data_IF_596373165352
#
_entry.id   IF_596373165352
#
_cell.length_a   1.000
_cell.length_b   1.000
_cell.length_c   1.000
_cell.angle_alpha   90.00
_cell.angle_beta   90.00
_cell.angle_gamma   90.00
#
_symmetry.space_group_name_H-M   'P 1'
#
loop_
_entity.id
_entity.type
_entity.pdbx_description
1 polymer ?
#
# COMPACT_ATOMS: atom_id res chain seq x y z
N UNK A 1 -85.17 11.01 -5.82
CA UNK A 1 -84.28 10.28 -6.18
C UNK A 1 -83.99 9.15 -6.33
N UNK A 2 -83.34 8.75 -7.90
CA UNK A 2 -83.69 7.62 -8.49
C UNK A 2 -83.25 6.14 -7.67
N UNK A 3 -84.44 4.86 -8.26
CA UNK A 3 -84.21 3.82 -8.54
C UNK A 3 -83.02 3.56 -9.29
N UNK A 4 -82.24 2.46 -9.20
CA UNK A 4 -82.34 1.25 -9.67
C UNK A 4 -81.54 0.37 -8.85
N UNK A 5 -81.88 -1.48 -8.83
CA UNK A 5 -81.90 -2.44 -10.26
C UNK A 5 -80.48 -3.39 -10.12
N UNK A 6 -80.61 -4.52 -10.08
CA UNK A 6 -79.95 -5.34 -10.10
C UNK A 6 -78.96 -5.85 -11.83
N UNK A 7 -78.09 -5.91 -11.49
CA UNK A 7 -77.63 -7.03 -12.25
C UNK A 7 -76.60 -7.78 -12.26
N UNK A 8 -76.94 -9.57 -12.92
CA UNK A 8 -76.15 -10.72 -12.48
C UNK A 8 -75.50 -11.35 -13.66
N UNK A 9 -74.13 -11.34 -13.55
CA UNK A 9 -73.41 -12.54 -14.81
C UNK A 9 -72.06 -13.14 -14.21
N UNK A 10 -72.45 -14.56 -13.72
CA UNK A 10 -72.02 -15.46 -14.32
C UNK A 10 -70.72 -15.76 -15.02
N UNK A 11 -69.49 -15.97 -14.16
CA UNK A 11 -68.62 -17.28 -15.03
C UNK A 11 -67.98 -17.16 -16.00
N UNK A 12 -66.39 -17.22 -16.23
CA UNK A 12 -65.72 -17.52 -17.01
C UNK A 12 -64.32 -18.57 -16.49
N UNK A 13 -64.29 -19.73 -15.95
CA UNK A 13 -62.72 -20.15 -15.38
C UNK A 13 -61.49 -19.48 -16.30
N UNK A 14 -60.67 -19.84 -15.84
CA UNK A 14 -59.23 -19.76 -16.30
C UNK A 14 -58.11 -20.57 -15.43
N UNK A 15 -58.19 -21.61 -15.71
CA UNK A 15 -57.29 -22.65 -15.68
C UNK A 15 -55.58 -22.17 -15.12
N UNK A 16 -55.21 -21.41 -14.22
CA UNK A 16 -53.44 -21.30 -14.35
C UNK A 16 -53.01 -22.64 -13.99
N UNK A 17 -52.09 -23.13 -15.17
CA UNK A 17 -51.61 -24.46 -15.53
C UNK A 17 -49.96 -23.82 -14.62
N UNK A 18 -49.57 -24.55 -13.45
CA UNK A 18 -48.21 -24.07 -12.76
C UNK A 18 -47.39 -25.34 -13.34
N UNK A 19 -46.61 -24.96 -14.35
CA UNK A 19 -45.32 -25.30 -14.81
C UNK A 19 -44.57 -25.90 -13.40
N UNK A 20 -44.65 -26.90 -12.86
CA UNK A 20 -43.45 -27.57 -11.70
C UNK A 20 -42.02 -27.41 -13.08
N UNK A 21 -41.12 -26.61 -12.42
CA UNK A 21 -39.73 -26.75 -12.98
C UNK A 21 -38.82 -27.34 -11.88
N UNK A 22 -38.66 -28.98 -12.15
CA UNK A 22 -37.87 -29.29 -11.43
C UNK A 22 -36.52 -28.51 -11.22
N UNK A 23 -36.04 -28.46 -9.91
CA UNK A 23 -34.50 -28.06 -9.75
C UNK A 23 -33.31 -29.50 -10.73
N UNK A 24 -32.54 -28.67 -11.56
CA UNK A 24 -31.33 -29.38 -12.19
C UNK A 24 -30.52 -29.95 -10.78
N UNK A 25 -29.55 -31.18 -10.69
CA UNK A 25 -28.93 -31.48 -9.83
C UNK A 25 -27.57 -30.68 -10.18
N UNK A 26 -27.23 -30.33 -8.93
CA UNK A 26 -25.98 -29.59 -8.99
C UNK A 26 -24.73 -30.14 -9.32
N UNK A 27 -24.07 -30.23 -9.98
CA UNK A 27 -23.03 -31.63 -9.77
C UNK A 27 -21.82 -30.57 -8.58
N UNK A 28 -21.79 -31.76 -7.84
CA UNK A 28 -20.68 -30.77 -6.64
C UNK A 28 -19.60 -31.36 -6.78
N UNK A 29 -19.03 -30.16 -7.45
CA UNK A 29 -17.29 -30.10 -7.55
C UNK A 29 -16.30 -30.21 -5.81
N UNK A 30 -16.04 -31.14 -5.68
CA UNK A 30 -15.04 -31.45 -4.46
C UNK A 30 -13.67 -31.07 -4.81
N UNK A 31 -13.09 -30.03 -4.51
CA UNK A 31 -11.64 -29.60 -4.03
C UNK A 31 -10.87 -30.60 -3.27
N UNK A 32 -9.96 -31.84 -3.44
CA UNK A 32 -9.02 -32.01 -2.53
C UNK A 32 -7.75 -31.57 -2.55
N UNK A 33 -7.41 -31.23 -1.31
CA UNK A 33 -5.81 -30.88 -1.34
C UNK A 33 -4.90 -32.22 -1.88
N UNK A 34 -3.61 -32.34 -1.73
CA UNK A 34 -2.55 -32.84 -1.79
C UNK A 34 -2.04 -33.78 -1.25
N UNK A 35 -3.06 -34.13 -0.07
CA UNK A 35 -2.90 -34.87 0.89
C UNK A 35 -4.32 -35.68 0.81
N UNK A 36 -5.65 -35.63 0.29
CA UNK A 36 -6.61 -36.04 -0.13
C UNK A 36 -7.95 -35.65 1.35
N UNK A 37 -7.58 -34.75 1.92
CA UNK A 37 -8.33 -34.20 3.18
C UNK A 37 -9.88 -33.79 2.12
N UNK A 38 -11.40 -33.52 2.35
CA UNK A 38 -12.03 -32.67 2.17
C UNK A 38 -12.06 -31.25 3.08
N UNK A 39 -12.32 -30.10 2.28
CA UNK A 39 -12.21 -28.89 2.79
C UNK A 39 -13.92 -28.69 2.95
N UNK A 40 -14.55 -28.34 4.58
CA UNK A 40 -15.66 -28.34 4.98
C UNK A 40 -16.10 -26.43 4.67
N UNK A 41 -16.34 -26.16 3.44
CA UNK A 41 -17.13 -25.33 3.46
C UNK A 41 -18.29 -24.20 3.96
N UNK A 42 -17.70 -23.45 4.84
CA UNK A 42 -18.95 -22.67 5.60
C UNK A 42 -18.74 -21.45 4.95
N UNK A 43 -19.44 -20.23 4.51
CA UNK A 43 -19.15 -18.68 4.23
C UNK A 43 -18.64 -18.43 2.94
N UNK A 44 -19.78 -18.24 2.36
CA UNK A 44 -19.74 -16.83 1.36
C UNK A 44 -18.77 -17.24 -0.34
N UNK A 45 -19.90 -17.66 -0.81
CA UNK A 45 -19.90 -18.13 -2.48
C UNK A 45 -19.50 -16.60 -3.07
N UNK A 46 -18.27 -16.59 -3.68
CA UNK A 46 -17.48 -15.66 -4.94
C UNK A 46 -16.48 -16.03 -4.61
N UNK A 47 -15.79 -16.65 -5.88
CA UNK A 47 -14.07 -17.08 -6.11
C UNK A 47 -13.66 -18.63 -5.70
N UNK A 48 -14.78 -19.33 -5.92
CA UNK A 48 -13.83 -20.24 -5.64
C UNK A 48 -13.69 -21.17 -7.35
N UNK A 49 -13.77 -20.70 -8.16
CA UNK A 49 -13.52 -20.93 -9.81
C UNK A 49 -12.04 -20.52 -9.98
N UNK A 50 -11.48 -19.52 -9.25
CA UNK A 50 -9.95 -19.48 -9.92
C UNK A 50 -8.96 -19.90 -9.19
N UNK A 51 -9.25 -20.89 -8.20
CA UNK A 51 -8.05 -21.49 -7.44
C UNK A 51 -7.44 -22.71 -8.13
N UNK A 52 -8.09 -23.50 -9.11
CA UNK A 52 -7.92 -24.66 -9.79
C UNK A 52 -7.09 -24.64 -10.92
N UNK A 53 -7.23 -23.71 -11.48
CA UNK A 53 -6.35 -23.28 -12.93
C UNK A 53 -4.51 -22.69 -12.88
N UNK A 54 -3.79 -23.70 -12.57
CA UNK A 54 -2.55 -23.42 -13.55
C UNK A 54 -1.61 -24.30 -12.78
N UNK A 55 -1.21 -25.64 -13.70
CA UNK A 55 -0.04 -26.81 -12.90
C UNK A 55 1.37 -26.25 -13.93
N UNK A 56 2.25 -26.47 -12.54
CA UNK A 56 3.62 -26.69 -12.84
C UNK A 56 4.75 -26.37 -13.44
N UNK A 57 5.70 -26.12 -12.38
CA UNK A 57 7.19 -26.53 -12.83
C UNK A 57 8.03 -25.51 -13.96
N UNK A 58 9.17 -25.49 -13.41
CA UNK A 58 10.38 -25.19 -13.87
C UNK A 58 11.61 -24.58 -13.09
N UNK A 59 12.56 -25.09 -12.45
CA UNK A 59 13.92 -24.17 -12.02
C UNK A 59 15.28 -24.96 -12.86
N UNK A 60 16.37 -24.59 -12.45
CA UNK A 60 17.19 -23.43 -12.23
C UNK A 60 18.25 -23.43 -13.76
N UNK A 61 18.46 -22.60 -14.32
CA UNK A 61 19.77 -22.45 -14.98
C UNK A 61 20.49 -21.13 -15.03
N UNK A 62 21.97 -21.59 -14.65
CA UNK A 62 23.26 -20.54 -14.93
C UNK A 62 23.18 -19.10 -15.14
N UNK A 63 24.46 -18.73 -13.73
CA UNK A 63 24.82 -17.38 -13.80
C UNK A 63 26.12 -17.07 -14.77
N UNK A 64 26.00 -15.44 -15.31
CA UNK A 64 27.10 -15.36 -16.01
C UNK A 64 27.78 -14.29 -15.32
N UNK A 65 29.15 -14.19 -14.76
CA UNK A 65 30.10 -13.51 -14.12
C UNK A 65 30.83 -12.29 -15.01
N UNK A 66 30.56 -11.47 -14.04
CA UNK A 66 31.68 -10.10 -14.37
C UNK A 66 32.63 -9.69 -13.42
N UNK A 67 33.80 -9.75 -13.91
CA UNK A 67 34.40 -8.60 -12.87
C UNK A 67 34.54 -7.27 -13.03
N UNK A 68 35.34 -6.38 -12.10
CA UNK A 68 35.03 -4.86 -12.16
C UNK A 68 36.40 -4.68 -12.32
N UNK A 69 36.31 -3.77 -13.41
CA UNK A 69 37.90 -2.95 -13.30
C UNK A 69 37.62 -1.75 -12.35
N UNK A 70 38.85 -1.60 -11.45
CA UNK A 70 39.09 -0.29 -11.25
C UNK A 70 39.56 0.88 -11.74
N UNK A 71 38.97 2.32 -11.27
CA UNK A 71 39.78 3.34 -11.65
C UNK A 71 40.24 4.26 -10.09
N UNK A 72 40.79 4.25 -9.34
CA UNK A 72 41.17 5.12 -8.82
C UNK A 72 41.41 6.47 -9.03
N UNK A 73 40.60 7.12 -8.09
CA UNK A 73 41.21 8.89 -8.06
C UNK A 73 41.38 9.38 -6.70
N UNK A 74 43.09 9.49 -6.53
CA UNK A 74 43.39 10.13 -5.64
C UNK A 74 43.68 11.76 -6.13
N UNK A 75 43.28 12.35 -5.10
CA UNK A 75 43.86 13.96 -4.69
C UNK A 75 42.89 14.69 -3.74
N UNK A 76 42.71 16.00 -3.04
CA UNK A 76 44.13 16.38 -2.55
C UNK A 76 43.21 17.11 -1.49
N UNK A 77 43.60 16.94 -0.01
CA UNK A 77 43.87 17.48 1.43
C UNK A 77 44.12 18.62 1.44
N UNK A 78 42.81 19.64 1.58
CA UNK A 78 43.14 20.93 2.04
C UNK A 78 43.60 21.42 3.36
N UNK A 79 44.61 22.29 3.94
CA UNK A 79 45.20 22.91 4.94
C UNK A 79 43.79 23.08 5.91
N UNK A 80 43.80 22.64 6.71
CA UNK A 80 43.27 22.98 8.45
C UNK A 80 43.25 24.34 8.89
N UNK A 81 42.35 25.10 9.07
CA UNK A 81 42.30 26.48 10.09
C UNK A 81 42.16 26.42 10.98
N UNK A 82 42.38 26.47 12.14
CA UNK A 82 42.10 26.37 13.43
C UNK A 82 41.27 27.25 14.16
N UNK A 83 40.05 26.96 14.09
CA UNK A 83 38.85 27.55 14.68
C UNK A 83 38.54 27.55 16.35
N UNK A 84 38.30 28.57 16.75
CA UNK A 84 37.72 28.36 18.08
C UNK A 84 37.10 27.72 18.91
N UNK A 85 37.06 26.95 19.87
CA UNK A 85 35.95 25.61 20.57
C UNK A 85 34.02 26.02 20.32
N UNK A 86 33.82 25.52 19.30
CA UNK A 86 32.09 26.00 18.68
C UNK A 86 31.92 24.55 20.05
N UNK A 87 30.98 24.83 20.72
CA UNK A 87 30.38 23.67 22.32
C UNK A 87 29.74 22.79 21.02
N UNK A 88 30.52 21.36 21.58
CA UNK A 88 30.34 20.48 21.40
C UNK A 88 29.39 20.23 20.82
N UNK A 89 28.59 19.21 19.73
CA UNK A 89 27.11 18.91 19.08
C UNK A 89 27.10 18.00 19.78
N UNK A 90 26.06 17.61 20.27
CA UNK A 90 25.10 16.40 20.67
C UNK A 90 25.68 15.57 19.87
N UNK A 91 26.11 14.34 20.17
CA UNK A 91 25.94 12.54 19.19
C UNK A 91 24.91 13.04 18.81
N UNK A 92 24.74 13.61 17.29
CA UNK A 92 23.68 12.94 16.03
C UNK A 92 24.03 11.87 16.00
N UNK A 93 22.71 10.52 16.76
CA UNK A 93 22.75 8.83 16.05
C UNK A 93 23.14 9.14 14.83
N UNK A 94 24.34 8.59 14.55
CA UNK A 94 24.54 8.80 12.89
C UNK A 94 23.06 7.69 12.26
N UNK A 95 22.93 8.55 11.04
CA UNK A 95 21.76 8.06 10.12
C UNK A 95 21.58 6.67 9.90
N UNK A 96 20.57 5.97 9.72
CA UNK A 96 20.76 4.48 9.49
C UNK A 96 21.34 4.34 7.91
N UNK A 97 21.91 3.12 7.84
CA UNK A 97 22.50 2.67 7.13
C UNK A 97 21.61 2.93 5.63
N UNK A 98 20.34 3.20 5.76
CA UNK A 98 19.17 3.00 4.87
C UNK A 98 18.88 4.51 4.47
N UNK A 99 19.32 5.58 5.43
CA UNK A 99 19.01 7.18 4.90
C UNK A 99 17.53 7.64 5.83
N UNK A 100 16.48 6.38 6.09
CA UNK A 100 15.13 6.46 6.69
C UNK A 100 15.05 6.31 7.58
N UNK A 101 13.61 6.89 8.42
CA UNK A 101 13.35 7.07 9.78
C UNK A 101 13.24 6.01 10.29
N UNK A 102 13.69 5.15 11.11
CA UNK A 102 13.49 3.72 11.90
C UNK A 102 12.31 3.67 12.98
N UNK A 103 12.33 4.43 13.27
CA UNK A 103 10.94 4.37 14.25
C UNK A 103 9.93 5.66 14.73
N UNK A 104 8.69 5.50 15.62
CA UNK A 104 8.28 6.50 15.65
C UNK A 104 9.16 7.76 16.32
N UNK A 105 9.97 7.07 17.13
CA UNK A 105 11.18 8.26 18.20
C UNK A 105 12.04 8.81 17.29
N UNK A 106 11.72 8.36 16.12
CA UNK A 106 13.61 8.71 15.50
C UNK A 106 13.79 10.15 15.75
N UNK A 107 15.17 10.49 15.76
CA UNK A 107 15.52 11.81 15.71
C UNK A 107 15.23 13.06 15.15
N UNK A 108 15.22 12.28 13.51
CA UNK A 108 14.37 13.72 12.68
C UNK A 108 13.02 14.34 13.14
N UNK A 109 12.52 13.67 13.97
CA UNK A 109 10.94 13.81 14.70
C UNK A 109 11.24 14.45 15.97
N UNK A 110 12.61 15.21 16.43
CA UNK A 110 12.73 15.85 18.03
C UNK A 110 12.18 17.32 17.49
N UNK A 111 11.31 17.58 18.26
CA UNK A 111 10.97 18.82 18.77
C UNK A 111 9.48 19.18 17.43
N UNK A 112 9.05 18.02 17.36
CA UNK A 112 7.64 18.34 16.15
C UNK A 112 6.99 18.15 17.44
N UNK A 113 5.33 18.93 16.99
CA UNK A 113 3.96 19.29 17.93
C UNK A 113 3.36 18.09 18.05
N UNK A 114 2.80 17.78 19.27
CA UNK A 114 2.33 16.65 19.15
C UNK A 114 0.61 17.12 19.16
N UNK A 115 -0.01 16.29 18.11
CA UNK A 115 -1.60 16.54 17.75
C UNK A 115 -2.50 15.58 17.92
N UNK A 116 -3.36 15.36 18.80
CA UNK A 116 -4.61 14.19 18.86
C UNK A 116 -5.77 14.46 18.15
N UNK A 117 -5.89 14.90 17.02
CA UNK A 117 -6.93 15.30 16.04
C UNK A 117 -6.95 15.08 14.87
N UNK A 118 -7.67 14.35 13.90
CA UNK A 118 -7.86 13.77 12.93
C UNK A 118 -7.66 15.27 11.70
N UNK A 119 -7.13 15.50 11.09
CA UNK A 119 -6.79 16.73 10.15
C UNK A 119 -7.50 16.71 8.40
N UNK A 120 -8.13 17.39 8.02
CA UNK A 120 -8.58 17.57 6.38
C UNK A 120 -8.08 18.26 6.52
N UNK A 121 -7.45 18.59 5.23
CA UNK A 121 -5.96 19.45 4.30
C UNK A 121 -7.19 19.46 3.17
N UNK A 122 -7.45 20.42 3.03
CA UNK A 122 -7.21 21.64 1.83
C UNK A 122 -6.32 21.46 0.86
N UNK A 123 -7.06 21.55 -0.67
CA UNK A 123 -6.07 21.47 -2.02
C UNK A 123 -4.95 22.83 -1.42
N UNK A 124 -3.64 22.14 -1.94
CA UNK A 124 -2.27 23.19 -2.11
C UNK A 124 -2.02 22.96 -0.32
N UNK A 125 -2.45 22.84 0.68
CA UNK A 125 -1.93 22.73 1.82
C UNK A 125 -0.84 21.82 2.17
N UNK A 126 -0.41 22.35 3.01
CA UNK A 126 0.86 21.50 3.63
C UNK A 126 0.78 21.54 5.43
N UNK A 127 1.36 20.28 5.85
CA UNK A 127 1.90 20.13 7.53
C UNK A 127 3.12 20.01 7.54
N UNK A 128 3.83 20.52 8.35
CA UNK A 128 5.00 20.29 8.80
C UNK A 128 5.07 20.48 10.36
N UNK A 129 6.59 19.11 11.07
CA UNK A 129 6.37 18.86 12.13
C UNK A 129 5.67 18.94 13.26
N UNK A 130 4.98 17.42 13.09
CA UNK A 130 3.46 17.28 13.58
C UNK A 130 3.85 15.30 14.24
N UNK A 131 3.21 15.38 15.08
CA UNK A 131 3.40 14.38 15.57
C UNK A 131 1.91 13.86 15.73
N UNK A 132 1.17 12.46 15.05
CA UNK A 132 -0.08 11.89 15.40
C UNK A 132 -0.26 10.84 16.09
N UNK A 133 -1.05 10.22 17.10
CA UNK A 133 -1.32 9.47 17.68
C UNK A 133 -3.33 9.32 17.97
N UNK A 134 -3.92 8.55 17.12
CA UNK A 134 -5.09 9.03 16.76
C UNK A 134 -5.65 7.25 16.48
N UNK A 135 -6.77 6.22 17.06
CA UNK A 135 -7.44 4.97 17.03
C UNK A 135 -8.74 5.13 16.48
N UNK A 136 -9.37 6.05 15.68
CA UNK A 136 -10.87 5.82 15.43
C UNK A 136 -11.03 4.76 14.44
N UNK A 137 -10.31 4.50 13.40
CA UNK A 137 -10.02 3.45 12.50
C UNK A 137 -10.45 4.57 10.69
N UNK A 138 -10.82 5.52 11.34
CA UNK A 138 -10.44 6.63 10.01
C UNK A 138 -9.30 7.20 9.55
N UNK A 139 -9.10 8.06 8.32
CA UNK A 139 -7.99 8.67 7.87
C UNK A 139 -7.54 9.45 8.76
N UNK A 140 -6.06 9.60 9.40
CA UNK A 140 -5.17 10.26 10.36
C UNK A 140 -5.05 11.94 9.40
N UNK A 141 -5.19 11.63 8.27
CA UNK A 141 -4.80 12.63 7.88
C UNK A 141 -5.72 12.48 6.38
N UNK A 142 -6.91 13.32 6.00
CA UNK A 142 -7.12 13.72 4.42
C UNK A 142 -7.00 14.91 3.45
N UNK A 143 -5.87 14.50 2.63
CA UNK A 143 -5.51 15.42 1.48
C UNK A 143 -6.77 15.66 0.73
N UNK A 144 -7.58 16.56 0.66
CA UNK A 144 -8.60 16.86 -0.25
C UNK A 144 -8.59 17.25 -1.80
N UNK A 145 -6.96 17.70 -1.85
CA UNK A 145 -6.71 17.70 -3.37
C UNK A 145 -4.91 17.83 -2.77
N UNK A 146 -3.94 18.43 -3.55
CA UNK A 146 -2.38 18.46 -3.83
C UNK A 146 -2.39 18.89 -1.56
N UNK A 147 -1.56 17.84 -1.96
CA UNK A 147 -0.82 18.18 -0.37
C UNK A 147 0.68 18.30 -0.03
N UNK A 148 1.58 18.90 0.95
CA UNK A 148 2.11 18.31 1.28
C UNK A 148 2.62 18.05 3.05
N UNK A 149 3.47 17.03 3.09
CA UNK A 149 3.27 16.78 4.73
C UNK A 149 5.18 16.48 4.61
N UNK A 150 5.68 17.18 5.85
CA UNK A 150 6.94 17.15 6.01
C UNK A 150 7.20 16.60 7.22
N UNK A 151 8.28 15.79 7.82
CA UNK A 151 8.28 15.50 9.24
C UNK A 151 7.02 15.44 10.25
N UNK A 152 6.46 14.46 9.12
CA UNK A 152 4.87 13.84 10.26
C UNK A 152 5.10 12.89 10.21
N UNK A 153 4.68 12.45 11.44
CA UNK A 153 4.81 11.05 12.58
C UNK A 153 3.36 10.58 12.60
N UNK A 154 2.85 9.55 12.26
CA UNK A 154 1.85 9.02 12.49
C UNK A 154 1.68 7.35 13.23
N UNK A 155 1.01 7.65 14.50
CA UNK A 155 0.50 6.27 14.82
C UNK A 155 -0.97 6.12 15.01
N UNK A 156 -1.41 5.09 14.42
CA UNK A 156 -2.84 4.76 14.13
C UNK A 156 -3.73 3.77 13.68
N UNK A 157 -4.87 3.68 13.43
CA UNK A 157 -5.64 2.96 12.23
C UNK A 157 -5.68 3.09 11.08
N UNK A 158 -5.58 4.13 10.38
CA UNK A 158 -5.10 4.24 8.98
C UNK A 158 -4.68 5.64 8.62
N UNK A 159 -3.72 5.95 7.95
CA UNK A 159 -2.99 7.00 7.37
C UNK A 159 -3.44 7.70 7.11
N UNK A 160 -2.82 8.29 5.91
CA UNK A 160 -2.99 9.21 5.02
C UNK A 160 -4.07 9.19 4.13
N UNK A 161 -4.78 9.94 3.80
CA UNK A 161 -5.78 9.39 2.36
C UNK A 161 -5.67 10.91 1.49
N UNK A 162 -5.54 10.62 0.51
CA UNK A 162 -5.11 11.18 -0.95
C UNK A 162 -6.32 11.43 -1.54
N UNK A 163 -7.12 12.46 -2.12
CA UNK A 163 -8.33 12.54 -3.44
C UNK A 163 -7.61 12.72 -4.15
N UNK A 164 -6.74 13.77 -5.06
CA UNK A 164 -6.43 14.17 -6.44
C UNK A 164 -5.29 15.07 -6.10
N UNK A 165 -4.47 15.22 -7.30
CA UNK A 165 -3.49 15.91 -7.29
C UNK A 165 -2.22 15.23 -6.68
N UNK A 166 -1.09 16.80 -6.42
CA UNK A 166 0.18 16.23 -6.51
C UNK A 166 0.31 16.17 -4.46
N UNK A 167 0.64 14.92 -4.31
CA UNK A 167 0.72 14.18 -2.61
C UNK A 167 2.01 14.17 -2.51
N UNK A 168 2.94 15.21 -2.11
CA UNK A 168 4.10 15.22 -1.31
C UNK A 168 4.82 15.30 0.07
N UNK A 169 5.20 13.33 0.40
CA UNK A 169 5.45 13.21 1.28
C UNK A 169 7.48 13.41 1.74
N UNK A 170 7.51 13.83 2.26
CA UNK A 170 9.26 13.93 3.10
C UNK A 170 9.47 13.67 4.37
N UNK A 171 10.10 12.78 4.61
CA UNK A 171 10.56 12.01 6.28
C UNK A 171 9.45 12.15 7.03
N UNK A 172 8.35 11.11 6.49
CA UNK A 172 7.35 10.43 6.81
C UNK A 172 7.34 9.20 7.62
N UNK A 173 6.64 8.82 8.56
CA UNK A 173 6.57 7.61 9.58
C UNK A 173 5.15 7.72 9.86
N UNK A 174 4.83 6.82 9.43
CA UNK A 174 3.51 6.12 9.48
C UNK A 174 3.50 4.53 9.98
N UNK A 175 2.82 4.79 10.83
CA UNK A 175 2.52 3.12 11.74
C UNK A 175 0.93 2.87 11.83
N UNK A 176 0.35 2.15 10.96
CA UNK A 176 -0.79 2.03 11.33
C UNK A 176 -1.47 0.60 11.96
N UNK A 177 -1.87 0.16 12.41
CA UNK A 177 -2.69 -1.23 12.84
C UNK A 177 -4.50 -1.84 12.55
N UNK A 178 -4.01 -1.58 11.67
CA UNK A 178 -6.23 -2.16 11.37
C UNK A 178 -6.27 -3.22 12.22
N UNK A 179 -7.99 -3.09 12.55
CA UNK A 179 -8.65 -4.35 13.19
C UNK A 179 -9.99 -4.29 12.54
N UNK A 180 -10.56 -5.73 11.96
CA UNK A 180 -11.72 -6.02 11.66
C UNK A 180 -11.61 -5.27 9.78
N UNK A 181 -13.03 -4.72 9.46
CA UNK A 181 -12.76 -4.17 8.29
C UNK A 181 -12.28 -3.05 7.98
N UNK A 182 -10.74 -2.54 8.58
CA UNK A 182 -10.11 -1.37 8.33
C UNK A 182 -9.70 -1.30 7.16
N UNK A 183 -9.44 -0.42 6.58
CA UNK A 183 -8.75 0.02 5.46
C UNK A 183 -7.42 0.95 5.83
N UNK A 184 -6.82 -0.26 6.73
CA UNK A 184 -5.15 0.92 7.66
C UNK A 184 -4.02 0.80 6.69
N UNK A 185 -4.07 1.26 5.52
CA UNK A 185 -2.87 1.51 4.79
C UNK A 185 -2.41 3.05 5.28
N UNK A 186 -1.34 2.93 4.85
CA UNK A 186 -0.26 3.81 5.15
C UNK A 186 -0.16 5.32 4.84
N UNK A 187 -0.56 5.28 3.07
CA UNK A 187 -1.00 6.09 2.48
C UNK A 187 -2.05 5.64 1.15
N UNK A 188 -3.23 6.04 1.32
CA UNK A 188 -4.34 5.34 0.16
C UNK A 188 -4.43 6.37 -0.80
N UNK A 189 -4.51 6.62 -1.97
CA UNK A 189 -4.99 7.52 -3.14
C UNK A 189 -6.07 6.93 -3.61
N UNK A 190 -7.21 7.63 -3.08
CA UNK A 190 -8.54 6.77 -3.15
C UNK A 190 -9.82 7.73 -4.24
N UNK A 191 -9.69 7.71 -5.29
CA UNK A 191 -10.69 8.94 -5.96
C UNK A 191 -11.24 8.01 -7.62
N UNK A 192 -12.33 7.95 -7.64
CA UNK A 192 -12.42 7.12 -9.29
C UNK A 192 -11.92 8.34 -10.13
N UNK A 193 -11.11 8.10 -11.42
CA UNK A 193 -10.47 8.82 -12.49
C UNK A 193 -9.86 10.21 -12.24
N UNK A 194 -9.56 10.26 -10.63
CA UNK A 194 -8.69 10.79 -10.04
C UNK A 194 -7.24 10.95 -10.68
N UNK A 195 -6.48 12.02 -11.03
CA UNK A 195 -5.20 12.23 -11.32
C UNK A 195 -3.86 12.76 -10.64
N UNK A 196 -3.03 12.24 -10.77
CA UNK A 196 -1.96 13.09 -9.76
C UNK A 196 -0.66 12.83 -9.96
N UNK A 197 0.21 13.21 -8.96
CA UNK A 197 1.65 12.64 -8.46
C UNK A 197 1.83 12.55 -7.36
N UNK A 198 2.12 10.90 -6.93
CA UNK A 198 2.51 10.89 -5.53
C UNK A 198 4.32 10.88 -5.37
N UNK A 199 4.71 11.73 -4.36
CA UNK A 199 6.18 11.45 -4.33
C UNK A 199 6.29 11.24 -2.62
N UNK A 200 6.79 10.55 -2.33
CA UNK A 200 7.40 10.26 -0.81
C UNK A 200 9.10 9.87 -0.83
N UNK A 201 9.55 10.47 -0.52
CA UNK A 201 11.05 10.70 0.27
C UNK A 201 11.27 10.25 1.47
N UNK A 202 12.27 10.14 1.64
CA UNK A 202 12.66 9.53 3.35
C UNK A 202 12.15 9.27 3.89
N UNK A 203 10.97 8.33 4.18
CA UNK A 203 10.04 8.04 4.76
C UNK A 203 9.79 6.50 5.21
N UNK A 204 9.03 6.00 5.93
CA UNK A 204 8.75 4.58 5.91
C UNK A 204 7.50 4.20 6.34
N UNK A 205 7.00 3.62 6.22
CA UNK A 205 5.44 2.75 6.55
C UNK A 205 5.70 1.54 7.11
N UNK A 206 4.81 1.39 8.57
CA UNK A 206 4.80 0.05 9.07
C UNK A 206 3.58 -0.14 9.50
N UNK A 207 3.19 -1.33 8.65
CA UNK A 207 1.47 -1.57 8.59
C UNK A 207 1.41 -3.12 9.43
N UNK A 208 0.36 -3.32 9.98
CA UNK A 208 -0.10 -4.45 11.09
C UNK A 208 -1.45 -4.67 11.03
N UNK A 209 -2.46 -5.93 10.92
CA UNK A 209 -3.55 -6.55 11.63
C UNK A 209 -4.34 -6.05 9.92
N UNK A 210 -5.73 -5.75 9.80
CA UNK A 210 -6.64 -5.46 8.55
C UNK A 210 -5.55 -4.29 7.81
N UNK A 211 -4.96 -4.69 6.95
CA UNK A 211 -4.38 -3.00 6.21
C UNK A 211 -4.09 -3.92 4.16
N UNK A 212 -4.60 -2.84 3.27
CA UNK A 212 -4.23 -3.51 2.27
C UNK A 212 -2.51 -3.04 1.54
N UNK A 213 -2.11 -2.02 2.10
CA UNK A 213 -0.80 -1.69 2.04
C UNK A 213 -0.07 -0.60 2.41
N UNK A 214 1.47 -0.73 2.76
CA UNK A 214 2.25 0.57 2.98
C UNK A 214 1.66 1.90 2.20
N UNK A 215 1.61 1.08 0.90
CA UNK A 215 0.62 2.19 -0.21
C UNK A 215 -0.14 2.01 -0.78
N UNK A 216 -1.49 2.22 -0.80
CA UNK A 216 -2.36 1.74 -1.77
C UNK A 216 -3.03 3.01 -3.48
N UNK A 217 -3.19 2.75 -4.10
CA UNK A 217 -3.69 3.41 -4.76
C UNK A 217 -5.14 2.25 -5.83
N UNK A 218 -5.93 3.23 -5.61
CA UNK A 218 -7.65 2.47 -5.59
C UNK A 218 -8.08 2.89 -7.05
N UNK A 219 -8.91 2.00 -7.23
CA UNK A 219 -10.36 2.77 -8.49
C UNK A 219 -10.14 4.06 -9.25
N UNK A 220 -9.00 3.36 -10.23
CA UNK A 220 -8.70 4.08 -11.56
C UNK A 220 -8.02 5.38 -10.78
N UNK A 221 -7.05 5.30 -10.03
CA UNK A 221 -6.38 6.67 -9.48
C UNK A 221 -5.07 6.42 -10.59
N UNK A 222 -4.82 7.97 -11.33
CA UNK A 222 -4.07 7.67 -12.22
C UNK A 222 -2.69 8.43 -12.42
N UNK A 223 -1.60 8.81 -12.47
CA UNK A 223 -0.39 9.17 -12.71
C UNK A 223 0.84 8.43 -12.66
N UNK A 224 1.45 9.38 -11.57
CA UNK A 224 2.46 9.25 -11.63
C UNK A 224 3.43 8.82 -9.72
N UNK A 225 3.62 7.36 -9.51
CA UNK A 225 4.03 7.02 -7.66
C UNK A 225 5.56 7.09 -8.00
N UNK A 226 6.03 7.70 -7.17
CA UNK A 226 7.65 8.39 -7.03
C UNK A 226 8.30 8.46 -5.49
N UNK A 227 8.76 6.83 -5.44
CA UNK A 227 9.61 6.59 -3.92
C UNK A 227 10.47 6.76 -4.07
N UNK A 228 11.60 7.56 -3.51
CA UNK A 228 13.27 7.87 -2.96
C UNK A 228 13.45 7.76 -1.56
N UNK A 229 14.21 6.52 -1.54
CA UNK A 229 14.61 6.58 -0.04
C UNK A 229 13.47 6.04 1.10
N UNK A 230 12.72 4.92 0.58
CA UNK A 230 11.40 4.27 0.97
C UNK A 230 11.83 3.32 1.63
N UNK A 231 11.00 2.97 3.12
CA UNK A 231 11.09 1.75 3.90
C UNK A 231 9.69 1.40 4.02
N UNK A 232 9.04 -0.11 3.42
CA UNK A 232 8.04 -0.74 3.96
C UNK A 232 8.37 -1.67 4.80
N UNK A 233 7.46 -1.93 5.81
CA UNK A 233 6.96 -3.13 6.52
C UNK A 233 5.76 -3.33 6.68
N UNK A 234 5.65 -4.35 6.47
CA UNK A 234 3.73 -5.14 6.82
C UNK A 234 2.96 -5.00 6.38
N UNK A 235 2.29 -5.33 6.41
CA UNK A 235 0.60 -5.61 5.90
C UNK A 235 0.26 -6.65 4.74
N UNK A 236 -0.56 -6.43 4.10
CA UNK A 236 -0.67 -7.54 2.69
C UNK A 236 0.03 -7.25 1.47
N UNK A 237 0.20 -6.05 0.99
CA UNK A 237 1.58 -5.80 0.79
C UNK A 237 2.33 -4.40 1.03
N UNK A 238 3.59 -4.07 0.51
CA UNK A 238 4.53 -2.73 0.94
C UNK A 238 3.75 -1.80 0.19
N UNK A 239 3.60 -2.27 -1.44
CA UNK A 239 2.80 -0.91 -2.33
C UNK A 239 1.88 -2.04 -3.27
N UNK A 240 0.78 -1.64 -3.44
CA UNK A 240 -0.36 -1.71 -3.99
C UNK A 240 -0.77 -1.12 -4.99
N UNK A 241 -0.34 -0.71 -6.58
CA UNK A 241 -1.03 -0.41 -7.51
C UNK A 241 -1.43 -0.65 -8.72
N UNK A 242 -3.02 -0.93 -8.91
CA UNK A 242 -3.41 -1.65 -10.05
C UNK A 242 -3.55 -0.73 -11.10
N UNK A 243 -3.26 -1.14 -12.32
CA UNK A 243 -2.68 -0.93 -14.01
C UNK A 243 -4.18 0.48 -14.52
N UNK A 244 -5.75 -0.07 -13.78
CA UNK A 244 -6.33 0.36 -14.59
C UNK A 244 -6.64 1.81 -14.54
N UNK A 245 -5.77 2.99 -13.97
CA UNK A 245 -5.35 4.16 -14.19
C UNK A 245 -4.66 4.74 -15.10
N UNK A 246 -3.91 3.82 -15.55
CA UNK A 246 -2.68 4.18 -16.78
C UNK A 246 -1.56 4.69 -15.62
N UNK A 247 -0.87 4.16 -15.13
CA UNK A 247 0.02 4.78 -14.00
C UNK A 247 1.48 4.45 -14.08
N UNK A 248 2.28 5.38 -13.63
CA UNK A 248 3.87 4.72 -14.07
C UNK A 248 4.65 4.89 -12.50
N UNK A 249 5.48 4.00 -12.14
CA UNK A 249 6.08 3.52 -11.06
C UNK A 249 7.53 4.13 -11.22
N UNK A 250 8.20 5.04 -10.37
CA UNK A 250 9.29 5.41 -10.00
C UNK A 250 10.05 4.75 -8.80
N UNK A 251 11.19 3.66 -8.62
CA UNK A 251 11.87 3.25 -7.06
C UNK A 251 12.88 3.44 -7.53
N UNK A 252 13.36 4.04 -6.62
CA UNK A 252 14.79 4.59 -5.93
C UNK A 252 15.05 4.06 -4.39
N UNK A 253 16.22 3.33 -4.33
CA UNK A 253 16.55 3.42 -2.75
C UNK A 253 15.09 3.07 -2.00
N UNK A 254 14.69 1.66 -2.23
CA UNK A 254 13.01 1.56 -1.75
C UNK A 254 13.42 0.11 -1.57
N UNK A 255 12.90 -0.17 0.50
CA UNK A 255 13.54 -1.07 1.14
C UNK A 255 12.52 -2.25 1.23
N UNK A 256 12.25 -3.35 1.26
CA UNK A 256 11.08 -4.20 1.76
C UNK A 256 11.69 -5.11 2.90
N UNK A 257 10.80 -5.20 4.28
CA UNK A 257 11.16 -6.09 5.27
C UNK A 257 10.57 -7.35 5.21
N UNK A 258 11.90 -7.86 4.74
CA UNK A 258 11.96 -9.65 4.44
C UNK A 258 10.50 -10.35 5.28
N UNK A 259 10.01 -11.27 4.61
CA UNK A 259 9.03 -11.82 5.27
C UNK A 259 7.41 -10.92 6.68
N UNK A 260 7.79 -9.93 6.04
CA UNK A 260 7.05 -9.01 7.05
C UNK A 260 5.55 -8.76 6.36
N UNK A 261 5.06 -9.26 4.87
CA UNK A 261 4.05 -9.04 4.27
C UNK A 261 3.35 -10.46 3.74
N UNK A 262 1.81 -10.60 4.23
CA UNK A 262 1.10 -11.52 4.07
C UNK A 262 0.91 -12.24 2.50
N UNK A 263 1.36 -11.40 1.49
CA UNK A 263 1.29 -12.12 0.46
C UNK A 263 2.15 -11.60 -0.86
N UNK A 264 2.82 -10.33 -0.61
CA UNK A 264 4.19 -9.80 -1.27
C UNK A 264 4.57 -8.06 -1.33
N UNK A 265 5.82 -8.22 -1.64
CA UNK A 265 6.19 -6.87 -1.21
C UNK A 265 5.88 -5.77 -2.17
N UNK A 266 5.42 -5.67 -3.27
CA UNK A 266 4.58 -4.98 -3.93
C UNK A 266 3.54 -6.10 -4.50
N UNK A 267 2.60 -5.31 -4.99
CA UNK A 267 1.66 -6.06 -6.46
C UNK A 267 1.29 -4.72 -7.28
N UNK A 268 1.82 -5.08 -8.96
CA UNK A 268 1.18 -3.95 -9.36
C UNK A 268 0.53 -5.01 -10.75
N UNK A 269 -1.18 -4.93 -10.37
CA UNK A 269 -1.96 -5.46 -11.41
C UNK A 269 -2.47 -4.91 -12.74
N UNK A 270 -2.19 -5.72 -13.59
CA UNK A 270 -2.95 -5.61 -14.56
C UNK A 270 -4.11 -5.83 -14.91
N UNK A 271 -5.06 -4.73 -15.53
CA UNK A 271 -6.11 -3.92 -15.43
C UNK A 271 -6.93 -4.35 -16.79
N UNK A 272 -7.94 -5.15 -17.22
CA UNK A 272 -8.25 -4.14 -18.50
C UNK A 272 -7.20 -4.21 -19.62
N UNK A 273 -6.25 -5.26 -19.73
CA UNK A 273 -4.72 -5.34 -20.44
C UNK A 273 -3.83 -4.11 -20.28
N UNK A 274 -3.69 -3.38 -19.24
CA UNK A 274 -3.18 -2.09 -18.85
C UNK A 274 -2.31 -2.79 -18.10
N UNK A 275 -1.08 -2.49 -17.87
CA UNK A 275 0.16 -2.34 -17.04
C UNK A 275 0.79 -1.33 -16.84
N UNK A 276 1.41 -1.61 -15.29
CA UNK A 276 1.95 -0.34 -14.87
C UNK A 276 3.29 0.18 -15.87
N UNK A 277 3.44 1.12 -15.60
CA UNK A 277 4.61 1.81 -16.90
C UNK A 277 6.14 1.77 -15.40
N UNK A 278 7.08 1.07 -16.37
CA UNK A 278 7.99 0.83 -14.88
C UNK A 278 9.11 2.11 -15.06
N UNK A 279 8.98 3.23 -14.67
CA UNK A 279 10.15 4.13 -15.64
C UNK A 279 11.33 4.20 -14.74
N UNK A 280 11.95 3.56 -13.36
CA UNK A 280 12.90 3.57 -13.28
C UNK A 280 12.33 2.74 -11.79
N UNK A 281 14.01 1.55 -11.50
CA UNK A 281 14.10 0.47 -10.78
C UNK A 281 15.44 0.64 -10.21
N UNK A 282 15.71 1.16 -9.03
CA UNK A 282 17.15 1.61 -8.87
C UNK A 282 17.81 1.47 -7.45
N UNK A 283 18.04 0.10 -7.14
CA UNK A 283 18.27 -0.10 -5.56
C UNK A 283 17.25 -0.23 -4.91
N UNK A 284 16.44 -1.30 -5.69
CA UNK A 284 15.20 -1.86 -4.91
C UNK A 284 15.96 -2.93 -3.98
N UNK A 285 15.69 -3.20 -2.76
CA UNK A 285 15.80 -4.61 -2.14
C UNK A 285 15.14 -4.64 -1.24
N UNK A 286 15.53 -6.03 -0.55
CA UNK A 286 14.93 -6.53 0.43
C UNK A 286 15.90 -6.33 1.52
N UNK A 287 15.45 -5.88 3.20
CA UNK A 287 15.40 -5.71 4.15
C UNK A 287 15.60 -6.55 5.51
N UNK A 288 16.00 -6.58 6.16
CA UNK A 288 15.60 -7.30 7.70
C UNK A 288 16.22 -6.38 9.08
N UNK A 289 15.48 -6.80 9.52
CA UNK A 289 15.57 -6.61 11.62
C UNK A 289 17.36 -7.31 11.66
N UNK A 290 18.15 -6.58 12.36
CA UNK A 290 19.04 -7.58 13.34
C UNK A 290 19.15 -6.67 14.55
N UNK A 291 17.86 -6.92 15.63
CA UNK A 291 17.93 -5.86 16.64
C UNK A 291 17.17 -4.62 15.96
N UNK A 292 17.78 -3.67 16.80
CA UNK A 292 17.63 -2.40 16.28
C UNK A 292 18.02 -1.97 14.94
N UNK A 293 18.74 -2.48 14.62
CA UNK A 293 19.66 -2.03 13.17
C UNK A 293 18.92 -3.08 12.06
N UNK A 294 18.85 -2.12 10.35
CA UNK A 294 18.34 -2.72 9.42
C UNK A 294 19.38 -2.91 8.84
N UNK A 295 19.50 -4.42 8.54
CA UNK A 295 20.21 -4.58 7.65
C UNK A 295 20.00 -5.05 5.90
N UNK A 296 20.81 -4.00 5.15
CA UNK A 296 20.28 -4.28 3.48
C UNK A 296 20.86 -5.42 3.17
N UNK A 297 19.44 -6.07 2.42
CA UNK A 297 19.69 -7.54 1.74
C UNK A 297 19.59 -7.10 0.30
N UNK A 298 19.66 -8.59 -0.66
CA UNK A 298 19.46 -8.67 -1.88
C UNK A 298 18.76 -7.63 -2.83
N UNK A 299 18.86 -7.41 -4.26
CA UNK A 299 18.52 -6.56 -4.91
C UNK A 299 17.29 -7.66 -5.61
N UNK A 300 16.02 -6.72 -5.17
CA UNK A 300 14.83 -7.66 -6.10
C UNK A 300 14.37 -7.27 -7.52
N UNK A 301 14.60 -8.01 -8.02
CA UNK A 301 14.16 -7.88 -10.03
C UNK A 301 13.11 -6.69 -10.55
N UNK A 302 13.66 -5.99 -11.48
CA UNK A 302 12.16 -5.33 -12.10
C UNK A 302 11.45 -6.52 -12.13
N UNK A 303 9.76 -6.45 -12.25
CA UNK A 303 8.73 -7.35 -12.60
C UNK A 303 8.42 -7.16 -13.80
#
# INVERSE_FOLDING_TARGET
MRYLMTLALLSAGLALVQSTVSPTESALWRCRDSSGAELSGHTGADRAEEACSNRALASPGQALEMRPSSFGITATIPVATVSSPTPAPMPHPAPSSAGVPLSFNDPVYANVTSGASRITLPPGSSRTDLSIVENSGEPTIVCKGSCSLTRVRIQSREGVRCVSGNINLTWVYITATGVGSDHADGLQCYSPGSTGTVTVKNSTFKMAGATTAGYFSADNWQGSHVFENVLFEGGNHGLRIPADGGSSVSLKNVYFVRGSFRYGAYLFDAVNGRRINIEQWENVRWASWRGDELVLGDLIKQP
#
